data_IF_025980523039
#
_entry.id   IF_025980523039
#
_cell.length_a   1.000
_cell.length_b   1.000
_cell.length_c   1.000
_cell.angle_alpha   90.00
_cell.angle_beta   90.00
_cell.angle_gamma   90.00
#
_symmetry.space_group_name_H-M   'P 1'
#
loop_
_entity.id
_entity.type
_entity.pdbx_description
1 polymer ?
#
# COMPACT_ATOMS: atom_id res chain seq x y z
N UNK A 1 -0.81 2.99 -25.60
CA UNK A 1 -1.83 2.32 -24.10
C UNK A 1 -1.00 2.33 -22.89
N UNK A 2 0.18 2.76 -22.77
CA UNK A 2 0.83 3.28 -22.09
C UNK A 2 0.24 3.85 -20.76
N UNK A 3 -0.82 5.44 -21.08
CA UNK A 3 -0.95 6.05 -20.21
C UNK A 3 -2.30 5.99 -19.55
N UNK A 4 -2.78 4.90 -19.74
CA UNK A 4 -4.26 4.82 -19.28
C UNK A 4 -4.00 3.66 -17.63
N UNK A 5 -2.71 2.97 -17.88
CA UNK A 5 -2.36 2.56 -17.02
C UNK A 5 -1.96 2.90 -15.97
N UNK A 6 -1.40 3.98 -16.12
CA UNK A 6 -0.27 4.84 -14.99
C UNK A 6 -1.93 5.62 -14.49
N UNK A 7 -3.24 5.75 -15.10
CA UNK A 7 -4.03 6.73 -14.10
C UNK A 7 -4.96 5.68 -13.22
N UNK A 8 -4.69 4.17 -13.36
CA UNK A 8 -5.04 3.48 -12.67
C UNK A 8 -4.73 3.36 -11.31
N UNK A 9 -3.27 2.77 -11.90
CA UNK A 9 -2.12 3.06 -10.48
C UNK A 9 -2.18 4.24 -9.46
N UNK A 10 -2.71 5.49 -9.77
CA UNK A 10 -2.79 6.48 -9.07
C UNK A 10 -3.66 6.22 -7.81
N UNK A 11 -4.45 5.70 -7.64
CA UNK A 11 -5.60 5.66 -6.45
C UNK A 11 -4.76 4.82 -5.27
N UNK A 12 -3.79 3.60 -5.79
CA UNK A 12 -3.07 3.06 -5.07
C UNK A 12 -1.89 4.06 -4.72
N UNK A 13 -1.26 4.96 -5.35
CA UNK A 13 0.20 5.42 -4.61
C UNK A 13 -0.40 6.78 -3.89
N UNK A 14 -1.74 7.14 -3.85
CA UNK A 14 -2.61 7.79 -3.35
C UNK A 14 -2.63 7.16 -1.90
N UNK A 15 -2.89 6.10 -1.63
CA UNK A 15 -3.05 5.23 -0.50
C UNK A 15 -2.16 4.99 0.23
N UNK A 16 -0.88 4.21 -0.63
CA UNK A 16 0.77 4.16 0.25
C UNK A 16 0.62 5.76 0.58
N UNK A 17 0.94 7.23 -0.10
CA UNK A 17 0.89 7.92 0.64
C UNK A 17 -0.04 8.46 2.49
N UNK A 18 -1.52 7.82 2.43
CA UNK A 18 -2.61 7.91 3.14
C UNK A 18 -2.03 6.84 4.61
N UNK A 19 -1.72 5.69 4.11
CA UNK A 19 -1.18 4.88 5.09
C UNK A 19 -0.01 5.31 6.20
N UNK A 20 0.97 5.79 5.16
CA UNK A 20 1.95 6.66 5.94
C UNK A 20 2.06 7.47 6.75
N UNK A 21 0.92 8.44 6.31
CA UNK A 21 0.89 9.49 7.25
C UNK A 21 -0.40 9.22 8.37
N UNK A 22 -1.39 8.21 8.11
CA UNK A 22 -1.68 7.84 9.11
C UNK A 22 -0.98 7.14 10.19
N UNK A 23 0.28 6.47 9.38
CA UNK A 23 0.76 5.54 10.56
C UNK A 23 1.66 6.71 11.79
N UNK A 24 2.20 7.64 11.18
CA UNK A 24 3.83 8.75 11.64
C UNK A 24 2.86 9.59 11.90
N UNK A 25 1.67 9.92 11.87
CA UNK A 25 0.71 11.42 12.59
C UNK A 25 -0.20 10.86 13.49
N UNK A 26 -1.19 10.19 12.83
CA UNK A 26 -2.88 9.57 13.98
C UNK A 26 -2.43 8.62 14.38
N UNK A 27 -1.57 7.39 13.95
CA UNK A 27 -1.70 6.18 15.19
C UNK A 27 -0.87 6.35 16.38
N UNK A 28 0.35 7.32 16.36
CA UNK A 28 1.12 8.05 16.86
C UNK A 28 0.87 8.45 17.85
N UNK A 29 -0.19 9.39 17.60
CA UNK A 29 -0.62 10.43 18.48
C UNK A 29 -1.99 9.64 19.10
N UNK A 30 -2.73 9.39 18.55
CA UNK A 30 -4.52 8.91 19.10
C UNK A 30 -4.33 7.37 20.15
N UNK A 31 -3.33 6.48 19.35
CA UNK A 31 -3.16 5.12 19.87
C UNK A 31 -1.91 5.06 21.11
N UNK A 32 -0.97 5.97 20.32
CA UNK A 32 -0.03 5.73 21.50
C UNK A 32 0.42 6.55 22.77
N UNK A 33 0.14 7.97 21.78
CA UNK A 33 0.74 9.20 23.22
C UNK A 33 -0.65 9.13 23.75
N UNK A 34 -1.95 9.19 23.52
CA UNK A 34 -2.88 9.73 24.16
C UNK A 34 -3.11 8.35 25.27
N UNK A 35 -3.65 6.72 24.37
CA UNK A 35 -4.49 5.83 25.37
C UNK A 35 -2.79 5.13 26.00
N UNK A 36 -1.54 5.66 26.02
CA UNK A 36 -1.04 5.27 27.02
C UNK A 36 0.33 5.59 27.13
N UNK A 37 1.06 6.25 26.37
CA UNK A 37 2.53 6.99 26.43
C UNK A 37 3.27 7.68 25.49
N UNK A 38 3.53 8.58 25.38
CA UNK A 38 4.32 9.68 24.34
C UNK A 38 5.78 8.92 24.23
N UNK A 39 6.43 8.46 25.60
CA UNK A 39 7.60 7.64 25.56
C UNK A 39 7.54 6.61 24.79
N UNK A 40 6.63 5.79 24.24
CA UNK A 40 6.96 4.47 23.75
C UNK A 40 6.27 4.61 21.99
N UNK A 41 6.02 6.17 21.42
CA UNK A 41 5.99 6.18 20.47
C UNK A 41 7.44 5.87 19.53
N UNK A 42 8.99 6.22 19.78
CA UNK A 42 9.92 5.80 19.45
C UNK A 42 10.15 3.93 19.35
N UNK A 43 9.63 3.55 20.49
CA UNK A 43 10.22 1.92 20.44
C UNK A 43 9.00 1.37 19.38
N UNK A 44 7.87 1.83 19.37
CA UNK A 44 6.72 1.13 18.60
C UNK A 44 7.42 1.30 16.52
N UNK A 45 7.89 2.43 16.83
CA UNK A 45 8.14 2.73 15.39
C UNK A 45 9.36 2.05 14.92
N UNK A 46 10.26 1.73 15.69
CA UNK A 46 11.49 0.86 15.71
C UNK A 46 10.97 -0.34 15.45
N UNK A 47 9.64 -0.82 16.23
CA UNK A 47 9.16 -2.21 15.81
C UNK A 47 9.16 -2.50 14.32
N UNK A 48 7.71 -1.36 14.26
CA UNK A 48 7.28 -1.02 12.57
C UNK A 48 9.17 -1.29 11.42
N UNK A 49 9.71 0.01 11.57
CA UNK A 49 10.42 -0.09 11.00
C UNK A 49 11.94 -1.54 10.31
N UNK A 50 12.35 -2.27 11.70
CA UNK A 50 12.21 -3.78 11.62
C UNK A 50 11.48 -4.81 11.01
N UNK A 51 10.04 -4.72 11.28
CA UNK A 51 9.26 -5.39 10.56
C UNK A 51 9.20 -5.06 9.04
N UNK A 52 9.57 -4.31 8.91
CA UNK A 52 9.46 -3.51 7.38
C UNK A 52 10.82 -3.78 6.62
N UNK A 53 11.75 -3.82 7.32
CA UNK A 53 13.27 -3.86 6.71
C UNK A 53 13.39 -5.35 6.30
N UNK A 54 12.84 -6.35 6.98
CA UNK A 54 12.91 -8.02 7.33
C UNK A 54 11.59 -8.10 6.18
N UNK A 55 10.29 -6.99 6.16
CA UNK A 55 9.33 -7.89 4.80
C UNK A 55 9.98 -7.12 3.35
N UNK A 56 10.50 -6.53 3.40
CA UNK A 56 11.44 -5.93 2.27
C UNK A 56 12.23 -7.17 1.53
N UNK A 57 12.90 -7.40 2.33
CA UNK A 57 14.07 -8.48 1.76
C UNK A 57 12.98 -9.87 1.70
N UNK A 58 12.42 -10.56 2.74
CA UNK A 58 11.38 -11.54 2.33
C UNK A 58 10.51 -11.06 1.18
N UNK A 59 9.60 -10.47 0.88
CA UNK A 59 9.04 -10.27 -0.08
C UNK A 59 9.77 -9.85 -1.30
N UNK A 60 10.94 -9.09 -1.56
CA UNK A 60 11.47 -9.19 -2.78
C UNK A 60 11.83 -10.39 -3.20
N UNK A 61 12.26 -11.76 -1.96
CA UNK A 61 12.53 -13.11 -3.15
C UNK A 61 11.47 -13.58 -3.03
N UNK A 62 10.39 -13.69 -2.27
CA UNK A 62 9.16 -14.34 -2.38
C UNK A 62 8.64 -13.79 -3.83
N UNK A 63 8.53 -12.55 -4.07
CA UNK A 63 7.72 -12.24 -5.32
C UNK A 63 8.60 -13.14 -6.59
N UNK A 64 9.63 -13.57 -6.63
CA UNK A 64 10.24 -14.10 -7.77
C UNK A 64 10.04 -15.35 -7.64
N UNK A 65 9.10 -16.14 -7.11
CA UNK A 65 8.67 -17.38 -6.68
C UNK A 65 7.15 -17.73 -7.08
N UNK A 66 6.87 -16.54 -6.20
CA UNK A 66 5.22 -17.19 -5.86
C UNK A 66 4.55 -15.42 -7.07
N UNK A 67 5.06 -14.81 -8.14
CA UNK A 67 4.59 -13.78 -8.50
C UNK A 67 4.26 -12.49 -7.65
N UNK A 68 3.91 -11.35 -8.47
CA UNK A 68 3.42 -10.28 -7.47
C UNK A 68 1.97 -10.10 -6.98
N UNK A 69 0.90 -10.69 -8.08
CA UNK A 69 -0.23 -10.58 -7.10
C UNK A 69 -0.91 -11.25 -5.92
N UNK A 70 0.01 -12.51 -5.71
CA UNK A 70 -0.47 -12.78 -4.22
C UNK A 70 0.15 -12.30 -3.04
N UNK A 71 1.42 -11.22 -3.41
CA UNK A 71 1.81 -10.63 -2.42
C UNK A 71 0.98 -9.38 -2.54
N UNK A 72 0.81 -8.82 -2.95
CA UNK A 72 -0.43 -7.74 -2.75
C UNK A 72 -1.85 -7.97 -2.25
N UNK A 73 -1.95 -9.49 -2.56
CA UNK A 73 -3.34 -9.63 -2.05
C UNK A 73 -3.01 -10.03 -0.59
N UNK A 74 -1.91 -10.94 0.21
CA UNK A 74 -1.90 -10.91 1.49
C UNK A 74 -1.56 -9.43 1.77
N UNK A 75 -1.08 -8.63 1.24
CA UNK A 75 -0.43 -7.27 2.00
C UNK A 75 -2.09 -6.54 2.45
N UNK A 76 -2.46 -6.67 1.27
CA UNK A 76 -4.48 -6.24 1.12
C UNK A 76 -4.77 -6.50 2.55
N UNK A 77 -4.75 -8.27 2.93
CA UNK A 77 -5.67 -8.31 4.20
C UNK A 77 -5.00 -7.91 5.00
N UNK A 78 -3.83 -8.14 5.37
CA UNK A 78 -3.28 -7.40 6.63
C UNK A 78 -3.49 -6.13 6.81
N UNK A 79 -3.63 -5.09 5.82
CA UNK A 79 -4.00 -3.70 6.43
C UNK A 79 -5.21 -3.77 5.93
N UNK A 80 -6.66 -4.65 6.10
CA UNK A 80 -7.93 -4.72 6.37
C UNK A 80 -7.93 -5.10 7.39
N UNK A 81 -7.41 -6.32 7.86
CA UNK A 81 -7.17 -6.65 9.19
C UNK A 81 -6.64 -5.62 10.42
N UNK A 82 -6.10 -4.96 10.17
CA UNK A 82 -5.36 -3.97 10.96
C UNK A 82 -6.41 -2.83 11.04
N UNK A 83 -7.04 -2.20 10.46
CA UNK A 83 -7.92 -1.43 10.06
C UNK A 83 -9.03 -1.70 10.99
N UNK A 84 -9.41 -2.64 10.59
CA UNK A 84 -10.60 -3.31 11.43
C UNK A 84 -10.69 -3.42 12.55
N UNK A 85 -9.43 -4.13 12.99
CA UNK A 85 -8.75 -4.69 14.46
C UNK A 85 -9.31 -2.66 15.30
N UNK A 86 -8.37 -1.92 14.54
CA UNK A 86 -8.14 -0.43 14.64
C UNK A 86 -10.15 0.50 15.16
N UNK A 87 -10.74 0.02 14.01
CA UNK A 87 -11.81 0.61 14.22
C UNK A 87 -12.78 -0.42 15.51
N UNK A 88 -12.81 -1.73 15.78
CA UNK A 88 -13.60 -2.47 16.87
C UNK A 88 -12.90 -2.45 17.67
N UNK A 89 -11.63 -2.04 17.95
CA UNK A 89 -10.77 -2.27 19.40
C UNK A 89 -10.89 -0.73 20.45
N UNK A 90 -10.32 -0.85 21.46
CA UNK A 90 -9.78 0.45 21.70
C UNK A 90 -8.72 0.12 22.64
N UNK A 91 -7.60 0.69 22.17
CA UNK A 91 -6.22 1.35 23.12
C UNK A 91 -6.73 0.64 24.73
N UNK A 92 -5.98 -0.35 25.76
CA UNK A 92 -6.14 0.30 27.30
C UNK A 92 -5.08 0.20 27.59
N UNK A 93 -4.62 0.71 28.70
CA UNK A 93 -3.20 1.26 28.65
C UNK A 93 -2.33 -0.13 29.14
N UNK A 94 -2.66 -1.28 29.21
CA UNK A 94 -1.91 -2.36 29.93
C UNK A 94 -1.48 -3.05 28.61
N UNK A 95 -2.22 -2.64 27.30
CA UNK A 95 -1.91 -3.45 26.39
C UNK A 95 -1.07 -2.87 25.05
N UNK A 96 -0.19 -2.58 25.87
CA UNK A 96 1.28 -2.20 24.83
C UNK A 96 1.50 -3.46 23.87
N UNK A 97 1.29 -4.16 24.01
CA UNK A 97 1.71 -5.23 22.80
C UNK A 97 1.34 -5.41 21.87
N UNK A 98 0.02 -5.40 22.17
CA UNK A 98 -1.02 -5.36 21.49
C UNK A 98 -0.98 -3.82 20.17
N UNK A 99 -0.31 -2.87 20.38
CA UNK A 99 0.55 -1.80 19.56
C UNK A 99 1.98 -1.99 19.06
N UNK A 100 2.34 -2.82 19.30
CA UNK A 100 3.89 -3.78 18.84
C UNK A 100 3.18 -4.70 17.68
N UNK A 101 2.11 -5.72 18.08
CA UNK A 101 1.83 -6.28 16.86
C UNK A 101 1.24 -5.77 15.71
N UNK A 102 0.22 -4.85 16.17
CA UNK A 102 -0.27 -3.85 15.18
C UNK A 102 0.97 -3.12 14.26
N UNK A 103 1.91 -2.35 14.81
CA UNK A 103 2.82 -1.69 14.18
C UNK A 103 3.94 -2.59 13.07
N UNK A 104 3.79 -3.56 13.98
CA UNK A 104 4.79 -5.11 13.28
C UNK A 104 4.11 -5.68 12.07
N UNK A 105 2.48 -5.72 11.71
CA UNK A 105 1.72 -5.94 11.14
C UNK A 105 1.89 -4.93 9.52
N UNK A 106 1.56 -3.48 10.20
CA UNK A 106 1.80 -2.39 9.44
C UNK A 106 3.48 -2.56 8.78
N UNK A 107 4.11 -2.83 9.85
CA UNK A 107 5.20 -2.71 8.55
C UNK A 107 5.48 -3.59 7.72
N UNK A 108 5.10 -4.98 7.92
CA UNK A 108 5.27 -6.01 7.04
C UNK A 108 4.11 -5.42 5.84
N UNK A 109 2.82 -5.08 6.20
CA UNK A 109 1.90 -4.73 4.81
C UNK A 109 3.06 -3.58 3.98
N UNK A 110 3.40 -2.18 4.76
CA UNK A 110 3.82 -1.22 4.00
C UNK A 110 5.29 -1.81 3.48
N UNK A 111 5.53 -2.72 3.93
CA UNK A 111 7.13 -3.23 3.23
C UNK A 111 6.82 -3.55 1.68
N UNK A 112 5.52 -4.24 1.50
CA UNK A 112 5.09 -4.76 0.36
C UNK A 112 4.23 -4.05 0.13
N UNK A 113 3.58 -2.73 0.06
CA UNK A 113 2.87 -1.88 -0.74
C UNK A 113 3.86 -0.76 -1.34
N UNK A 114 5.44 -0.18 -0.71
CA UNK A 114 6.24 0.40 -1.12
C UNK A 114 7.22 -0.60 -1.93
N UNK A 115 7.59 -1.84 -1.78
CA UNK A 115 8.71 -2.53 -2.81
C UNK A 115 7.78 -3.00 -4.32
N UNK A 116 6.74 -3.27 -3.89
CA UNK A 116 5.84 -4.03 -4.98
C UNK A 116 5.69 -2.88 -6.35
N UNK A 117 5.15 -1.84 -5.69
CA UNK A 117 4.62 -0.93 -6.48
C UNK A 117 5.75 0.23 -6.76
N UNK A 118 7.01 0.20 -6.13
CA UNK A 118 8.40 0.73 -7.09
C UNK A 118 8.06 -0.33 -8.20
N UNK A 119 8.52 -1.89 -7.84
CA UNK A 119 9.55 -2.85 -8.90
C UNK A 119 7.90 -2.51 -10.15
N UNK A 120 6.45 -2.49 -9.65
CA UNK A 120 5.46 -2.26 -10.73
C UNK A 120 5.62 -1.32 -11.84
N UNK A 121 6.12 -0.06 -11.11
CA UNK A 121 6.32 1.22 -11.85
C UNK A 121 7.75 0.64 -12.86
N UNK A 122 8.46 0.38 -12.48
CA UNK A 122 10.03 0.13 -12.72
C UNK A 122 9.75 -1.12 -13.77
N UNK A 123 8.85 -1.98 -14.16
CA UNK A 123 8.33 -2.90 -15.11
C UNK A 123 7.63 -2.39 -15.91
N UNK A 124 6.58 -1.68 -15.60
CA UNK A 124 5.84 -0.92 -16.76
C UNK A 124 6.16 0.21 -17.43
N UNK A 125 6.94 0.97 -16.91
CA UNK A 125 7.55 2.32 -17.64
C UNK A 125 9.00 2.20 -17.80
N UNK A 126 9.87 1.28 -18.23
CA UNK A 126 11.31 0.75 -18.66
C UNK A 126 11.55 1.85 -19.64
N UNK A 127 11.01 2.38 -21.00
CA UNK A 127 11.58 3.23 -21.47
C UNK A 127 11.76 4.84 -20.94
N UNK A 128 10.62 4.88 -19.90
CA UNK A 128 10.40 6.65 -19.08
C UNK A 128 10.40 6.39 -17.38
N UNK A 129 11.17 5.51 -16.96
CA UNK A 129 11.48 5.51 -15.45
C UNK A 129 11.60 6.61 -14.88
N UNK A 130 12.31 7.70 -15.30
CA UNK A 130 12.24 9.14 -14.35
C UNK A 130 10.98 9.89 -14.48
N UNK A 131 10.37 9.96 -15.69
CA UNK A 131 8.86 10.47 -15.55
C UNK A 131 7.62 9.66 -14.56
N UNK A 132 7.61 8.09 -14.64
CA UNK A 132 6.86 7.17 -14.40
C UNK A 132 7.09 7.31 -12.50
N UNK A 133 8.58 7.16 -11.91
CA UNK A 133 8.65 7.60 -10.44
C UNK A 133 9.19 9.05 -10.21
N UNK A 134 8.62 9.77 -10.76
CA UNK A 134 8.37 11.17 -10.65
C UNK A 134 6.75 10.90 -10.50
N UNK A 135 6.37 10.68 -10.77
CA UNK A 135 4.66 10.41 -11.31
C UNK A 135 4.47 9.69 -9.47
N UNK A 136 5.15 8.83 -9.84
CA UNK A 136 4.42 7.80 -8.06
C UNK A 136 4.90 9.03 -6.93
N UNK A 137 6.12 9.62 -6.58
CA UNK A 137 6.69 10.23 -5.91
C UNK A 137 5.03 11.55 -5.76
N UNK A 138 4.77 12.25 -6.57
CA UNK A 138 4.53 13.12 -6.38
C UNK A 138 3.01 12.45 -5.93
N UNK A 139 2.20 11.90 -6.66
CA UNK A 139 0.92 11.38 -6.58
C UNK A 139 0.71 10.68 -4.49
N UNK A 140 2.25 10.17 -4.67
CA UNK A 140 2.39 9.77 -2.76
C UNK A 140 2.43 11.20 -1.74
N UNK A 141 3.27 11.94 -1.88
CA UNK A 141 3.11 13.20 -1.97
C UNK A 141 1.72 13.85 -1.65
N UNK A 142 1.30 13.76 -2.79
CA UNK A 142 -0.26 14.65 -2.92
C UNK A 142 -1.14 13.93 -1.69
N UNK A 143 -1.32 12.30 -1.75
CA UNK A 143 -1.75 11.75 -0.50
C UNK A 143 -1.19 12.30 0.91
N UNK A 144 0.26 12.25 1.28
CA UNK A 144 0.77 13.23 2.25
C UNK A 144 -0.01 14.34 2.51
N UNK A 145 0.13 15.21 1.89
CA UNK A 145 -0.30 17.28 2.00
C UNK A 145 -1.68 16.51 2.32
N UNK A 146 -2.48 16.15 1.48
CA UNK A 146 -4.12 16.22 1.59
C UNK A 146 -4.74 15.27 2.77
N UNK A 147 -3.92 14.36 3.31
CA UNK A 147 -4.56 13.81 4.73
C UNK A 147 -3.94 14.53 5.43
N UNK A 148 -2.65 15.20 5.55
CA UNK A 148 -1.91 15.96 6.85
C UNK A 148 -2.74 17.66 7.43
N UNK A 149 -3.66 17.81 5.96
CA UNK A 149 -4.77 18.73 5.62
C UNK A 149 -6.04 18.42 6.95
N UNK A 150 -6.40 17.28 6.51
CA UNK A 150 -7.47 16.97 6.85
C UNK A 150 -7.50 16.18 8.65
N UNK A 151 -6.50 15.64 9.21
CA UNK A 151 -6.41 14.87 10.62
C UNK A 151 -6.23 16.26 11.37
N UNK A 152 -6.04 17.51 11.74
CA UNK A 152 -6.87 18.10 12.93
C UNK A 152 -8.44 18.25 12.52
N UNK A 153 -8.95 18.07 11.59
CA UNK A 153 -10.67 18.03 11.52
C UNK A 153 -11.01 16.94 11.72
N UNK A 154 -10.79 15.60 11.54
CA UNK A 154 -11.68 14.69 11.57
C UNK A 154 -11.21 14.02 12.85
N UNK A 155 -12.69 12.73 13.33
CA UNK A 155 -12.50 12.14 14.28
C UNK A 155 -11.06 10.74 13.91
N UNK A 156 -10.67 10.53 14.42
CA UNK A 156 -9.87 8.88 14.17
C UNK A 156 -10.17 7.88 13.66
N UNK A 157 -12.35 7.69 14.08
CA UNK A 157 -12.52 6.76 12.91
C UNK A 157 -13.18 7.24 11.93
N UNK A 158 -13.23 8.65 11.47
CA UNK A 158 -13.67 8.74 10.17
C UNK A 158 -12.26 8.72 9.07
N UNK A 159 -11.31 8.85 9.87
CA UNK A 159 -10.12 9.00 9.27
C UNK A 159 -9.53 6.98 8.86
N UNK A 160 -9.97 6.17 9.98
CA UNK A 160 -9.87 4.55 9.97
C UNK A 160 -10.56 4.09 8.42
N UNK A 161 -12.15 5.03 8.10
CA UNK A 161 -13.10 4.61 7.12
C UNK A 161 -12.24 5.52 5.94
N UNK A 162 -11.73 6.35 6.08
CA UNK A 162 -10.83 7.39 4.84
C UNK A 162 -10.02 6.30 4.35
N UNK A 163 -9.10 5.13 5.18
CA UNK A 163 -8.18 4.66 5.05
C UNK A 163 -8.67 2.95 3.91
N UNK A 164 -9.96 3.20 4.29
CA UNK A 164 -10.69 1.61 4.02
C UNK A 164 -11.34 1.81 2.94
N UNK A 165 -11.53 2.95 2.47
CA UNK A 165 -12.52 3.21 1.12
C UNK A 165 -11.17 3.35 -0.14
N UNK A 166 -10.34 4.07 0.46
CA UNK A 166 -9.05 4.09 -0.43
C UNK A 166 -8.28 2.85 -1.01
N UNK A 167 -7.83 2.36 0.25
CA UNK A 167 -8.07 0.62 0.09
C UNK A 167 -8.71 0.15 -0.90
N UNK A 168 -10.10 -0.06 -0.74
CA UNK A 168 -10.68 -0.08 -1.88
C UNK A 168 -10.80 0.00 -2.98
N UNK A 169 -10.41 1.49 -3.30
CA UNK A 169 -10.35 2.14 -4.47
C UNK A 169 -8.87 1.63 -4.97
N UNK A 170 -8.23 1.94 -4.68
CA UNK A 170 -6.53 1.32 -4.60
C UNK A 170 -6.32 -0.32 -5.48
N UNK A 171 -7.12 -1.00 -4.51
CA UNK A 171 -7.08 -2.56 -5.03
C UNK A 171 -7.96 -3.36 -6.61
N UNK A 172 -8.65 -1.93 -6.43
CA UNK A 172 -9.87 -1.98 -7.44
C UNK A 172 -8.96 -1.88 -8.74
N UNK A 173 -8.64 -0.62 -8.51
CA UNK A 173 -7.60 0.14 -9.78
C UNK A 173 -6.40 -1.07 -10.16
N UNK A 174 -5.87 -1.59 -9.29
CA UNK A 174 -4.85 -2.56 -9.40
C UNK A 174 -5.51 -3.41 -10.15
N UNK A 175 -6.67 -4.17 -9.99
CA UNK A 175 -7.12 -5.59 -10.49
C UNK A 175 -7.46 -5.23 -11.79
N UNK A 176 -8.14 -4.09 -12.18
CA UNK A 176 -8.87 -3.50 -13.28
C UNK A 176 -7.66 -3.90 -14.35
N UNK A 177 -6.22 -3.05 -14.00
CA UNK A 177 -5.12 -2.72 -14.41
C UNK A 177 -4.38 -4.17 -15.21
N UNK A 178 -4.99 -4.66 -14.07
CA UNK A 178 -3.72 -6.30 -14.31
C UNK A 178 -4.84 -7.07 -15.43
N UNK A 179 -6.34 -6.97 -14.75
CA UNK A 179 -7.36 -7.64 -16.05
C UNK A 179 -7.21 -7.47 -17.48
N UNK A 180 -6.72 -5.51 -17.46
CA UNK A 180 -6.10 -4.94 -18.79
C UNK A 180 -5.36 -5.85 -19.60
N UNK A 181 -4.21 -5.76 -18.47
CA UNK A 181 -3.32 -6.26 -19.59
C UNK A 181 -3.15 -7.85 -19.50
N UNK A 182 -3.39 -8.65 -18.80
CA UNK A 182 -3.71 -10.31 -19.56
C UNK A 182 -4.64 -9.93 -20.62
N UNK A 183 -5.50 -9.30 -20.81
CA UNK A 183 -6.84 -9.30 -21.90
C UNK A 183 -5.81 -8.95 -23.48
N UNK A 184 -5.05 -7.92 -23.12
CA UNK A 184 -4.33 -7.27 -23.97
C UNK A 184 -3.05 -8.58 -24.42
N UNK A 185 -2.25 -8.91 -23.87
CA UNK A 185 -1.39 -9.82 -24.14
C UNK A 185 -1.97 -11.15 -24.44
N UNK A 186 -3.21 -11.69 -24.16
CA UNK A 186 -4.06 -12.59 -25.15
C UNK A 186 -4.62 -12.46 -26.32
N UNK A 187 -4.78 -11.21 -26.52
CA UNK A 187 -5.06 -10.60 -27.68
C UNK A 187 -3.76 -10.81 -28.86
N UNK A 188 -2.77 -10.00 -28.66
CA UNK A 188 -1.55 -9.94 -29.24
C UNK A 188 -1.09 -11.63 -29.26
N UNK A 189 -0.73 -12.44 -28.47
CA UNK A 189 -1.12 -14.15 -28.59
C UNK A 189 -1.64 -14.62 -29.84
N UNK A 190 -3.27 -14.33 -29.81
CA UNK A 190 -3.98 -14.38 -30.77
C UNK A 190 -3.71 -14.26 -32.13
N UNK A 191 -3.59 -12.84 -32.29
CA UNK A 191 -3.35 -12.16 -33.62
C UNK A 191 -1.96 -12.74 -34.00
N UNK A 192 -1.00 -12.99 -33.10
CA UNK A 192 0.43 -13.89 -34.00
C UNK A 192 -0.25 -15.43 -34.56
N UNK A 193 -0.52 -15.97 -34.03
CA UNK A 193 -1.23 -17.24 -34.28
C UNK A 193 -1.50 -16.99 -35.57
N UNK A 194 -2.79 -16.03 -35.75
CA UNK A 194 -3.14 -16.25 -37.10
C UNK A 194 -2.97 -15.68 -38.10
N UNK A 195 -1.54 -14.44 -37.90
CA UNK A 195 -0.33 -14.48 -39.07
C UNK A 195 -0.03 -15.95 -39.53
N UNK A 196 0.17 -16.37 -38.70
CA UNK A 196 1.30 -17.68 -39.27
C UNK A 196 0.66 -19.09 -39.70
N UNK A 197 -0.57 -18.78 -40.02
CA UNK A 197 -1.66 -19.79 -40.71
C UNK A 197 -2.41 -19.38 -42.04
N UNK A 198 -1.89 -18.35 -42.73
CA UNK A 198 -2.28 -18.91 -43.97
C UNK A 198 -1.74 -20.20 -44.70
N UNK A 199 -2.94 -21.17 -44.96
CA UNK A 199 -2.91 -21.83 -46.18
C UNK A 199 -3.56 -21.47 -46.85
#
# INVERSE_FOLDING_TARGET
MRHINQLLLIPMTIWAGLELTFLFAQFTQAFVSCAINAKYVGLIMIAFGVCDSIGSFVFGQLVKVVGRWPCFAIATLISYAMIITMLVWRPLADQIVVLFIIAGFWGVADAVWQSQTSALYGVLFTDNNEAAFSNYRLWESAGFAFFYILLPRIRTRITLIILLVSLSVGISGYALAEYRWQTTEEKEKNAKNNQVSPS
#
